data_IF_280124859490
#
_entry.id   IF_280124859490
#
_cell.length_a   1.000
_cell.length_b   1.000
_cell.length_c   1.000
_cell.angle_alpha   90.00
_cell.angle_beta   90.00
_cell.angle_gamma   90.00
#
_symmetry.space_group_name_H-M   'P 1'
#
loop_
_entity.id
_entity.type
_entity.pdbx_description
1 polymer ?
#
# COMPACT_ATOMS: atom_id res chain seq x y z
N UNK A 1 6.92 -45.39 -18.78
CA UNK A 1 6.15 -44.39 -17.66
C UNK A 1 6.15 -42.88 -18.51
N UNK A 2 5.45 -42.32 -19.14
CA UNK A 2 5.85 -40.60 -19.49
C UNK A 2 5.41 -39.97 -17.95
N UNK A 3 6.64 -39.36 -17.77
CA UNK A 3 6.31 -38.71 -16.20
C UNK A 3 5.97 -37.07 -16.88
N UNK A 4 4.89 -36.96 -17.27
CA UNK A 4 4.15 -35.43 -17.50
C UNK A 4 4.81 -34.60 -16.42
N UNK A 5 6.16 -33.94 -16.24
CA UNK A 5 5.85 -32.76 -15.51
C UNK A 5 5.26 -31.38 -15.55
N UNK A 6 4.25 -31.42 -15.05
CA UNK A 6 3.78 -30.23 -14.99
C UNK A 6 4.28 -28.81 -14.38
N UNK A 7 4.55 -28.02 -15.32
CA UNK A 7 5.13 -27.03 -14.67
C UNK A 7 4.37 -25.70 -13.88
N UNK A 8 4.61 -25.74 -12.51
CA UNK A 8 3.92 -25.01 -11.77
C UNK A 8 3.91 -23.72 -11.83
N UNK A 9 2.98 -22.99 -12.56
CA UNK A 9 3.23 -21.61 -12.24
C UNK A 9 3.35 -20.76 -10.99
N UNK A 10 4.22 -20.06 -11.01
CA UNK A 10 5.00 -19.84 -9.83
C UNK A 10 3.61 -18.11 -9.84
N UNK A 11 2.62 -18.74 -8.61
CA UNK A 11 1.69 -17.92 -8.25
C UNK A 11 2.39 -16.44 -7.18
N UNK A 12 1.91 -15.35 -8.32
CA UNK A 12 2.93 -14.30 -7.17
C UNK A 12 2.24 -14.31 -5.62
N UNK A 13 2.76 -14.05 -5.08
CA UNK A 13 2.79 -13.89 -3.53
C UNK A 13 3.01 -12.70 -3.12
N UNK A 14 2.38 -12.39 -2.21
CA UNK A 14 2.52 -10.79 -1.24
C UNK A 14 3.07 -10.96 -0.60
N UNK A 15 4.75 -9.97 -0.66
CA UNK A 15 5.54 -10.09 -0.16
C UNK A 15 6.04 -8.85 1.13
N UNK A 16 5.86 -8.72 2.15
CA UNK A 16 5.73 -7.74 3.00
C UNK A 16 7.12 -6.90 3.27
N UNK A 17 8.26 -7.63 2.89
CA UNK A 17 9.50 -6.96 2.75
C UNK A 17 9.66 -6.41 1.54
N UNK A 18 8.87 -6.91 0.69
CA UNK A 18 8.80 -5.91 -0.83
C UNK A 18 7.79 -4.55 -0.48
N UNK A 19 6.71 -4.62 -0.01
CA UNK A 19 6.25 -3.64 0.72
C UNK A 19 6.64 -2.61 1.13
N UNK A 20 7.71 -2.80 2.38
CA UNK A 20 8.51 -1.89 3.15
C UNK A 20 9.28 -0.95 2.24
N UNK A 21 10.04 -2.00 1.45
CA UNK A 21 10.94 -1.41 -0.11
C UNK A 21 10.05 -0.34 -0.47
N UNK A 22 9.01 -0.16 -1.11
CA UNK A 22 8.16 0.37 -1.78
C UNK A 22 7.27 1.48 -1.02
N UNK A 23 6.90 0.94 -0.08
CA UNK A 23 6.33 2.40 0.64
C UNK A 23 7.28 3.27 1.01
N UNK A 24 8.59 2.44 1.56
CA UNK A 24 9.81 3.96 2.32
C UNK A 24 10.11 4.22 1.01
N UNK A 25 9.88 4.52 -0.05
CA UNK A 25 10.30 4.93 -1.46
C UNK A 25 9.43 6.20 -2.04
N UNK A 26 8.34 5.11 -2.03
CA UNK A 26 7.21 6.18 -2.93
C UNK A 26 5.63 6.71 -1.81
N UNK A 27 5.82 5.98 -0.62
CA UNK A 27 4.70 6.10 0.21
C UNK A 27 5.07 7.27 1.23
N UNK A 28 5.84 6.97 2.19
CA UNK A 28 6.79 6.92 3.64
C UNK A 28 7.09 8.93 3.65
N UNK A 29 7.14 9.61 2.03
CA UNK A 29 7.41 10.93 2.14
C UNK A 29 6.31 11.47 2.35
N UNK A 30 5.15 11.34 2.44
CA UNK A 30 3.80 11.88 2.55
C UNK A 30 3.19 11.28 3.89
N UNK A 31 3.16 9.72 3.84
CA UNK A 31 2.49 9.15 5.09
C UNK A 31 3.31 8.43 6.51
N UNK A 32 4.98 8.81 6.23
CA UNK A 32 5.51 8.85 7.20
C UNK A 32 6.18 7.14 7.43
N UNK A 33 7.61 6.51 7.61
CA UNK A 33 7.98 5.42 7.78
C UNK A 33 6.97 4.51 8.59
N UNK A 34 6.26 4.85 9.75
CA UNK A 34 5.14 4.40 10.73
C UNK A 34 3.91 4.19 10.21
N UNK A 35 3.43 5.34 9.10
CA UNK A 35 2.23 5.26 8.62
C UNK A 35 1.55 6.58 9.61
N UNK A 36 2.01 7.15 10.35
CA UNK A 36 1.64 8.38 11.02
C UNK A 36 2.14 10.08 11.05
N UNK A 37 2.57 9.73 9.70
CA UNK A 37 2.80 11.23 8.93
C UNK A 37 4.31 11.89 8.87
N UNK A 38 4.82 11.16 10.19
CA UNK A 38 6.19 11.31 10.32
C UNK A 38 6.17 12.42 10.87
N UNK A 39 7.53 12.47 11.80
CA UNK A 39 7.86 13.76 12.29
C UNK A 39 8.68 15.26 11.33
N UNK A 40 7.93 16.11 11.41
CA UNK A 40 8.49 16.96 10.19
C UNK A 40 7.85 16.83 8.94
N UNK A 41 7.24 16.05 8.77
CA UNK A 41 6.56 16.03 7.65
C UNK A 41 5.51 16.63 6.81
N UNK A 42 4.64 17.24 8.07
CA UNK A 42 3.56 17.62 7.56
C UNK A 42 3.27 18.20 6.24
N UNK A 43 4.40 19.00 5.95
CA UNK A 43 4.52 20.30 4.79
C UNK A 43 3.46 20.42 4.02
N UNK A 44 2.26 20.66 5.53
CA UNK A 44 1.08 21.21 4.80
C UNK A 44 -0.52 20.42 4.52
N UNK A 45 0.10 18.74 4.93
CA UNK A 45 -0.58 17.79 4.66
C UNK A 45 -1.73 17.63 5.93
N UNK A 46 -3.06 17.45 5.60
CA UNK A 46 -3.94 17.01 6.34
C UNK A 46 -4.09 16.14 7.34
N UNK A 47 -4.21 16.39 8.38
CA UNK A 47 -4.66 15.04 9.55
C UNK A 47 -5.01 13.93 9.42
N UNK A 48 -5.61 13.52 7.88
CA UNK A 48 -5.85 12.51 7.41
C UNK A 48 -4.71 11.55 6.97
N UNK A 49 -3.58 12.27 6.85
CA UNK A 49 -2.70 11.40 5.79
C UNK A 49 -2.02 10.44 7.51
N UNK A 50 -2.12 10.82 8.81
CA UNK A 50 -1.62 9.77 9.64
C UNK A 50 -2.71 8.88 10.28
N UNK A 51 -3.31 8.53 9.30
CA UNK A 51 -4.43 7.12 9.91
C UNK A 51 -3.82 5.82 9.97
N UNK A 52 -2.97 5.88 8.93
CA UNK A 52 -2.43 4.84 8.71
C UNK A 52 -1.81 3.23 10.09
N UNK A 53 -1.50 4.42 11.07
CA UNK A 53 -0.79 3.89 12.32
C UNK A 53 -1.91 3.81 13.54
N UNK A 54 -3.64 4.42 12.50
CA UNK A 54 -4.39 4.14 13.73
C UNK A 54 -4.98 2.69 13.92
N UNK A 55 -5.10 1.95 14.64
CA UNK A 55 -5.31 0.29 14.59
C UNK A 55 -6.74 0.31 14.65
N UNK A 56 -7.38 1.51 15.06
CA UNK A 56 -8.77 0.92 15.30
C UNK A 56 -9.46 1.16 14.29
N UNK A 57 -8.95 2.15 13.10
CA UNK A 57 -9.63 2.42 12.31
C UNK A 57 -9.01 1.80 11.31
N UNK A 58 -8.00 1.48 11.28
CA UNK A 58 -7.68 0.55 9.81
C UNK A 58 -8.07 -0.83 9.88
N UNK A 59 -8.31 -1.38 11.40
CA UNK A 59 -8.79 -2.57 11.29
C UNK A 59 -10.55 -3.03 11.03
N UNK A 60 -10.96 -1.55 10.49
CA UNK A 60 -12.37 -1.80 10.16
C UNK A 60 -12.07 -1.50 8.75
N UNK A 61 -10.90 -0.99 8.28
CA UNK A 61 -11.02 -0.75 6.34
C UNK A 61 -10.28 -2.21 5.90
N UNK A 62 -11.04 -2.40 4.63
CA UNK A 62 -10.45 -3.66 4.10
C UNK A 62 -9.54 -3.60 3.44
N UNK A 63 -8.84 -4.56 3.19
CA UNK A 63 -7.48 -4.52 2.18
C UNK A 63 -7.87 -4.04 0.71
N UNK A 64 -8.71 -4.58 0.10
CA UNK A 64 -9.64 -4.26 -1.63
C UNK A 64 -9.73 -2.47 -1.34
N UNK A 65 -10.13 -2.28 -0.33
CA UNK A 65 -10.09 -0.50 -0.28
C UNK A 65 -8.76 -0.22 -0.13
N UNK A 66 -7.72 -0.76 0.43
CA UNK A 66 -6.62 -0.02 0.49
C UNK A 66 -6.17 -0.38 -0.69
N UNK A 67 -5.90 -1.09 -1.19
CA UNK A 67 -5.48 -1.91 -2.89
C UNK A 67 -6.24 -0.87 -3.74
N UNK A 68 -7.62 -0.51 -3.66
CA UNK A 68 -8.15 0.10 -4.36
C UNK A 68 -7.75 1.67 -4.39
N UNK A 69 -7.80 2.19 -3.64
CA UNK A 69 -7.00 3.49 -3.69
C UNK A 69 -5.72 4.13 -3.92
N UNK A 70 -4.79 3.21 -3.26
CA UNK A 70 -3.49 2.84 -3.96
C UNK A 70 -3.36 3.24 -5.96
N UNK A 71 -3.98 2.18 -6.39
CA UNK A 71 -4.90 1.95 -7.55
C UNK A 71 -4.93 3.12 -8.23
N UNK A 72 -5.62 3.83 -7.86
CA UNK A 72 -6.77 4.98 -8.42
C UNK A 72 -6.32 6.09 -7.96
N UNK A 73 -6.00 6.22 -6.78
CA UNK A 73 -5.63 7.48 -6.21
C UNK A 73 -6.71 7.98 -5.09
N UNK A 74 -6.42 9.31 -4.17
CA UNK A 74 -7.35 9.44 -3.51
C UNK A 74 -8.41 10.42 -4.28
N UNK A 75 -8.19 11.20 -5.33
CA UNK A 75 -9.55 11.91 -6.01
C UNK A 75 -10.83 10.44 -6.42
N UNK A 76 -10.48 9.12 -6.84
CA UNK A 76 -11.15 8.54 -7.03
C UNK A 76 -12.04 8.01 -5.87
N UNK A 77 -11.82 7.72 -4.65
CA UNK A 77 -12.35 7.90 -3.77
C UNK A 77 -13.03 8.49 -2.97
N UNK A 78 -13.11 9.84 -3.67
CA UNK A 78 -13.31 10.95 -3.11
C UNK A 78 -12.43 11.39 -2.04
N UNK A 79 -11.47 11.56 -1.90
CA UNK A 79 -10.19 12.16 -1.16
C UNK A 79 -9.96 13.06 -1.48
N UNK A 80 -8.51 13.24 -1.03
CA UNK A 80 -7.51 14.60 -1.06
C UNK A 80 -6.76 14.08 -2.49
N UNK A 81 -6.68 14.88 -3.55
CA UNK A 81 -6.02 14.14 -5.01
C UNK A 81 -4.83 14.50 -5.22
N UNK A 82 -3.96 14.89 -3.75
CA UNK A 82 -2.47 14.59 -3.87
C UNK A 82 -2.17 13.28 -3.31
N UNK A 83 -3.19 11.96 -3.20
CA UNK A 83 -2.65 11.07 -3.13
C UNK A 83 -2.62 10.13 -4.45
N UNK A 84 -1.32 10.31 -5.20
CA UNK A 84 -1.09 9.91 -6.65
C UNK A 84 -2.03 8.66 -7.02
N UNK A 85 -2.41 7.69 -8.10
CA UNK A 85 -2.32 6.76 -9.06
C UNK A 85 -1.59 6.24 -8.91
N UNK A 86 -1.21 4.91 -8.42
CA UNK A 86 0.34 3.79 -8.83
C UNK A 86 -0.03 2.95 -10.47
N UNK A 87 -1.27 2.77 -10.38
CA UNK A 87 -1.48 1.16 -11.13
C UNK A 87 -0.73 1.59 -12.20
N UNK A 88 -0.26 2.34 -13.03
CA UNK A 88 0.89 2.43 -13.94
C UNK A 88 2.04 2.56 -13.96
N UNK A 89 2.57 2.56 -12.36
CA UNK A 89 3.75 2.38 -12.26
C UNK A 89 4.26 0.70 -10.98
N UNK A 90 3.11 0.21 -10.31
CA UNK A 90 3.17 -1.08 -9.81
C UNK A 90 2.05 -1.30 -10.14
N UNK A 91 2.51 -3.29 -10.05
CA UNK A 91 1.65 -4.33 -10.27
C UNK A 91 0.52 -4.24 -8.81
N UNK A 92 -0.12 -5.05 -9.38
CA UNK A 92 -1.94 -5.53 -8.08
C UNK A 92 -0.51 -6.54 -7.49
N UNK A 93 0.15 -7.15 -7.34
CA UNK A 93 1.02 -7.78 -5.98
C UNK A 93 2.04 -6.72 -5.33
N UNK A 94 2.25 -5.78 -6.14
CA UNK A 94 3.52 -4.60 -5.36
C UNK A 94 2.45 -4.02 -4.20
N UNK A 95 1.14 -3.78 -4.80
CA UNK A 95 -0.07 -2.58 -3.92
C UNK A 95 -0.31 -3.67 -2.90
N UNK A 96 -0.36 -4.81 -3.08
CA UNK A 96 -0.93 -6.16 -2.22
C UNK A 96 0.29 -6.05 -0.74
N UNK A 97 1.55 -6.24 -1.49
CA UNK A 97 2.69 -5.87 -0.77
C UNK A 97 2.83 -5.14 0.04
N UNK A 98 2.63 -3.63 -0.39
CA UNK A 98 2.31 -2.43 0.35
C UNK A 98 1.10 -2.38 1.52
N UNK A 99 0.06 -3.10 1.28
CA UNK A 99 -0.79 -3.03 2.30
C UNK A 99 -0.48 -4.15 3.67
N UNK A 100 0.03 -5.19 3.06
CA UNK A 100 0.49 -6.22 4.00
C UNK A 100 1.59 -5.36 4.85
N UNK A 101 2.38 -4.77 4.37
CA UNK A 101 3.39 -3.99 5.12
C UNK A 101 2.40 -2.21 6.31
N UNK A 102 1.75 -2.05 5.38
CA UNK A 102 0.80 -1.34 6.07
C UNK A 102 0.07 -2.30 7.33
N UNK A 103 -0.48 -3.00 7.39
CA UNK A 103 -1.01 -3.73 8.65
C UNK A 103 0.00 -4.01 9.53
N UNK A 104 1.11 -3.52 9.15
CA UNK A 104 2.09 -4.09 10.32
C UNK A 104 2.22 -2.79 11.19
N UNK A 105 2.04 -1.40 10.90
CA UNK A 105 1.93 -0.50 11.77
C UNK A 105 1.26 0.01 12.94
#
# INVERSE_FOLDING_TARGET
MLLIIVPMAATAQTDPARGKEIFEQMCAGCHGTRGDGGEGHSGGFSPVITTLAKKEYMSQVPDDYLVLIIKKGGAYMGKIATMPAWEKRLSDEEIRSIVAHIRTF
#
